data_IF_519364243189
#
_entry.id   IF_519364243189
#
_cell.length_a   1.000
_cell.length_b   1.000
_cell.length_c   1.000
_cell.angle_alpha   90.00
_cell.angle_beta   90.00
_cell.angle_gamma   90.00
#
_symmetry.space_group_name_H-M   'P 1'
#
loop_
_entity.id
_entity.type
_entity.pdbx_description
1 polymer ?
#
# COMPACT_ATOMS: atom_id res chain seq x y z
N UNK A 1 56.20 31.18 34.66
CA UNK A 1 55.30 31.17 35.05
C UNK A 1 54.21 30.75 33.80
N UNK A 2 54.04 29.40 34.15
CA UNK A 2 53.23 28.71 33.05
C UNK A 2 51.58 29.30 32.29
N UNK A 3 51.48 29.28 31.03
CA UNK A 3 49.98 30.02 30.87
C UNK A 3 49.14 28.15 30.60
N UNK A 4 48.41 27.48 31.53
CA UNK A 4 47.68 26.53 31.66
C UNK A 4 46.81 26.78 30.42
N UNK A 5 47.33 26.27 29.26
CA UNK A 5 45.89 26.69 28.14
C UNK A 5 44.50 24.91 28.79
N UNK A 6 43.54 24.47 28.89
CA UNK A 6 42.90 23.94 29.56
C UNK A 6 42.36 22.99 28.22
N UNK A 7 42.78 21.74 28.42
CA UNK A 7 42.71 21.02 27.14
C UNK A 7 41.17 20.62 26.90
N UNK A 8 41.07 20.98 25.55
CA UNK A 8 39.45 20.59 24.60
C UNK A 8 39.15 19.07 25.46
N UNK A 9 38.13 19.43 26.40
CA UNK A 9 37.27 18.08 26.59
C UNK A 9 37.04 16.72 25.79
N UNK A 10 37.19 15.43 26.33
CA UNK A 10 37.05 14.25 25.78
C UNK A 10 36.23 14.39 24.45
N UNK A 11 35.88 14.13 23.56
CA UNK A 11 34.52 14.21 22.84
C UNK A 11 34.32 12.53 22.73
N UNK A 12 33.01 12.40 23.92
CA UNK A 12 32.25 11.39 24.28
C UNK A 12 31.30 11.18 22.74
N UNK A 13 32.09 10.34 21.87
CA UNK A 13 31.10 10.12 20.31
C UNK A 13 30.46 9.06 20.72
N UNK A 14 30.54 7.96 21.26
CA UNK A 14 29.75 6.71 21.21
C UNK A 14 28.32 7.23 20.58
N UNK A 15 28.11 7.16 19.59
CA UNK A 15 26.51 7.46 19.55
C UNK A 15 25.76 5.92 19.88
N UNK A 16 24.72 6.61 20.32
CA UNK A 16 23.72 5.33 20.65
C UNK A 16 23.48 4.77 19.71
N UNK A 17 23.49 3.69 18.96
CA UNK A 17 22.58 2.71 18.30
C UNK A 17 21.22 2.96 18.77
N UNK A 18 20.06 3.86 18.99
CA UNK A 18 18.87 3.90 19.42
C UNK A 18 18.22 3.50 18.06
N UNK A 19 17.90 1.76 18.73
CA UNK A 19 17.10 0.85 17.46
C UNK A 19 15.70 1.51 17.81
N UNK A 20 15.33 1.96 16.40
CA UNK A 20 13.89 2.48 16.45
C UNK A 20 13.20 1.67 17.39
N UNK A 21 12.71 2.59 18.29
CA UNK A 21 10.88 2.11 19.20
C UNK A 21 10.25 1.21 18.98
N UNK A 22 9.51 0.17 19.50
CA UNK A 22 8.87 -0.97 18.55
C UNK A 22 7.42 0.01 18.51
N UNK A 23 7.33 0.29 17.29
CA UNK A 23 6.26 1.16 16.56
C UNK A 23 7.05 2.27 15.41
N UNK A 24 7.94 1.94 15.32
CA UNK A 24 8.46 3.21 14.22
C UNK A 24 8.56 2.27 12.68
N UNK A 25 7.96 1.52 12.43
CA UNK A 25 7.78 0.95 11.34
C UNK A 25 6.42 2.08 11.06
N UNK A 26 6.63 2.88 10.38
CA UNK A 26 5.27 3.56 9.91
C UNK A 26 4.30 3.38 9.88
N UNK A 27 3.13 3.51 9.86
CA UNK A 27 1.72 2.79 9.53
C UNK A 27 1.32 2.47 8.38
N UNK A 28 1.30 1.18 8.33
CA UNK A 28 1.37 0.53 7.22
C UNK A 28 0.61 1.30 6.25
N UNK A 29 1.49 1.72 5.11
CA UNK A 29 0.73 2.59 3.93
C UNK A 29 -0.52 2.03 3.48
N UNK A 30 -1.72 1.58 4.16
CA UNK A 30 -2.72 -0.03 3.39
C UNK A 30 -3.51 1.17 2.40
N UNK A 31 -2.61 0.11 0.88
CA UNK A 31 -2.65 0.97 -0.14
C UNK A 31 -3.69 0.43 -0.81
N UNK A 32 -4.91 0.38 0.42
CA UNK A 32 -6.66 0.00 -0.44
C UNK A 32 -7.71 0.95 0.60
N UNK A 33 -6.41 2.28 1.17
CA UNK A 33 -7.41 2.93 1.68
C UNK A 33 -7.90 4.66 0.71
N UNK A 34 -9.59 4.75 0.27
CA UNK A 34 -9.92 5.69 -0.33
C UNK A 34 -9.54 7.07 0.35
N UNK A 35 -9.13 7.12 1.87
CA UNK A 35 -8.98 8.35 2.73
C UNK A 35 -7.33 8.78 2.88
N UNK A 36 -6.53 8.79 1.69
CA UNK A 36 -5.27 9.39 1.78
C UNK A 36 -5.43 11.11 1.18
N UNK A 37 -6.42 11.86 1.46
CA UNK A 37 -6.57 13.10 1.07
C UNK A 37 -7.89 13.99 1.85
N UNK A 38 -7.77 15.08 2.05
CA UNK A 38 -9.09 15.71 1.91
C UNK A 38 -10.56 15.08 1.24
N UNK A 39 -11.14 14.84 2.01
CA UNK A 39 -12.57 14.70 1.63
C UNK A 39 -12.99 14.65 0.49
N UNK A 40 -13.23 13.77 -0.78
CA UNK A 40 -13.92 13.88 -1.92
C UNK A 40 -14.95 13.05 -1.91
N UNK A 41 -16.05 13.71 -2.38
CA UNK A 41 -17.49 12.87 -2.39
C UNK A 41 -16.87 12.16 -3.96
N UNK A 42 -16.91 10.95 -3.52
CA UNK A 42 -16.97 9.60 -4.26
C UNK A 42 -18.24 10.17 -5.64
N UNK A 43 -17.96 10.55 -6.64
CA UNK A 43 -18.82 10.30 -7.89
C UNK A 43 -20.21 9.54 -8.10
N UNK A 44 -21.31 9.46 -8.20
CA UNK A 44 -21.89 8.42 -7.58
C UNK A 44 -22.24 8.15 -9.32
N UNK A 45 -21.81 6.50 -10.04
CA UNK A 45 -21.85 6.28 -11.19
C UNK A 45 -21.01 5.35 -11.80
N UNK A 46 -19.71 6.08 -11.72
CA UNK A 46 -18.91 5.27 -11.99
C UNK A 46 -18.57 3.57 -11.84
N UNK A 47 -19.04 3.20 -10.69
CA UNK A 47 -18.85 1.69 -10.39
C UNK A 47 -19.90 0.80 -10.91
N UNK A 48 -20.72 1.10 -11.54
CA UNK A 48 -21.90 0.23 -12.20
C UNK A 48 -21.38 -0.12 -13.67
N UNK A 49 -20.54 0.69 -14.55
CA UNK A 49 -20.25 0.67 -15.71
C UNK A 49 -19.16 -0.41 -15.74
N UNK A 50 -17.82 -0.47 -15.20
CA UNK A 50 -17.02 -2.02 -15.19
C UNK A 50 -17.96 -3.01 -14.31
N UNK A 51 -18.56 -3.10 -13.57
CA UNK A 51 -19.11 -4.05 -13.10
C UNK A 51 -20.36 -4.90 -14.15
N UNK A 52 -20.77 -4.05 -14.66
CA UNK A 52 -22.03 -4.28 -16.08
C UNK A 52 -20.99 -5.12 -16.92
N UNK A 53 -19.48 -4.38 -17.30
CA UNK A 53 -18.52 -5.19 -18.50
C UNK A 53 -18.43 -6.72 -17.83
N UNK A 54 -17.94 -6.71 -16.77
CA UNK A 54 -17.02 -7.83 -16.02
C UNK A 54 -18.10 -9.05 -16.00
N UNK A 55 -19.53 -8.81 -15.51
CA UNK A 55 -20.62 -9.53 -15.62
C UNK A 55 -21.20 -10.11 -16.82
N UNK A 56 -21.08 -9.21 -18.15
CA UNK A 56 -21.10 -9.49 -20.05
C UNK A 56 -20.00 -10.26 -20.05
N UNK A 57 -19.00 -10.09 -19.90
CA UNK A 57 -17.61 -11.08 -19.90
C UNK A 57 -17.47 -12.15 -19.30
N UNK A 58 -18.24 -12.37 -18.11
CA UNK A 58 -18.00 -13.66 -17.30
C UNK A 58 -19.27 -14.31 -18.05
N UNK A 59 -20.49 -13.84 -18.25
CA UNK A 59 -21.35 -14.31 -19.13
C UNK A 59 -21.35 -15.19 -20.40
N UNK A 60 -20.62 -14.64 -21.19
CA UNK A 60 -20.10 -14.88 -22.51
C UNK A 60 -18.85 -16.11 -22.47
N UNK A 61 -18.10 -15.65 -21.36
CA UNK A 61 -17.01 -17.19 -20.74
C UNK A 61 -17.78 -18.19 -20.66
N UNK A 62 -18.87 -18.24 -19.93
CA UNK A 62 -20.11 -19.22 -19.11
C UNK A 62 -20.44 -19.85 -20.15
N UNK A 63 -21.52 -19.07 -21.42
CA UNK A 63 -21.98 -19.59 -22.59
C UNK A 63 -20.77 -20.50 -23.71
N UNK A 64 -19.74 -19.98 -24.04
CA UNK A 64 -18.96 -20.56 -24.34
C UNK A 64 -17.91 -22.00 -23.66
N UNK A 65 -18.02 -21.83 -22.48
CA UNK A 65 -17.55 -23.42 -22.11
C UNK A 65 -19.01 -24.58 -21.45
N UNK A 66 -19.77 -23.63 -21.56
CA UNK A 66 -21.20 -24.44 -21.55
C UNK A 66 -21.35 -25.22 -23.14
N UNK A 67 -21.44 -24.22 -24.43
CA UNK A 67 -21.63 -24.77 -25.48
C UNK A 67 -20.58 -25.71 -26.22
N UNK A 68 -18.95 -25.68 -25.36
CA UNK A 68 -17.97 -26.32 -25.90
C UNK A 68 -18.37 -27.78 -24.55
N UNK A 69 -18.66 -27.39 -23.75
CA UNK A 69 -18.96 -28.81 -22.56
C UNK A 69 -20.18 -29.93 -23.52
N UNK A 70 -20.97 -29.07 -23.90
CA UNK A 70 -22.30 -29.58 -25.11
C UNK A 70 -21.72 -30.21 -26.16
N UNK A 71 -20.58 -29.83 -26.95
CA UNK A 71 -20.26 -30.16 -27.68
C UNK A 71 -19.18 -31.35 -28.01
N UNK A 72 -17.85 -31.84 -26.73
CA UNK A 72 -17.52 -32.47 -26.49
C UNK A 72 -18.82 -34.24 -25.84
N UNK A 73 -19.63 -34.07 -24.92
CA UNK A 73 -20.77 -34.33 -24.53
C UNK A 73 -21.64 -35.34 -26.04
N UNK A 74 -21.54 -34.73 -27.40
CA UNK A 74 -22.66 -35.37 -28.23
C UNK A 74 -21.65 -36.28 -28.75
#
# INVERSE_FOLDING_TARGET
MSAHLPDPAARNTSRPYGGVPPGETPPGESSTGSGSGPYRPLTRGWAMGPLVVICLLALVCALFFLAYAIMLDL
#
